data_IF_936236746548
#
_entry.id   IF_936236746548
#
_cell.length_a   1.000
_cell.length_b   1.000
_cell.length_c   1.000
_cell.angle_alpha   90.00
_cell.angle_beta   90.00
_cell.angle_gamma   90.00
#
_symmetry.space_group_name_H-M   'P 1'
#
loop_
_entity.id
_entity.type
_entity.pdbx_description
1 polymer ?
#
# COMPACT_ATOMS: atom_id res chain seq x y z
N UNK A 1 -26.79 5.57 8.38
CA UNK A 1 -25.85 6.91 7.96
C UNK A 1 -25.11 7.00 9.10
N UNK A 2 -24.37 7.53 9.26
CA UNK A 2 -23.07 8.24 10.72
C UNK A 2 -23.83 7.81 12.22
N UNK A 3 -25.19 8.46 12.00
CA UNK A 3 -25.99 8.63 13.42
C UNK A 3 -26.57 7.48 13.86
N UNK A 4 -26.43 6.06 13.18
CA UNK A 4 -26.88 5.50 13.71
C UNK A 4 -25.33 4.42 14.47
N UNK A 5 -24.44 4.64 14.23
CA UNK A 5 -23.12 4.20 14.66
C UNK A 5 -22.81 4.91 15.65
N UNK A 6 -23.01 6.13 15.61
CA UNK A 6 -22.66 7.07 16.81
C UNK A 6 -23.46 6.63 18.05
N UNK A 7 -24.73 6.86 17.83
CA UNK A 7 -25.97 6.37 18.86
C UNK A 7 -25.03 4.40 19.20
N UNK A 8 -24.60 3.75 18.45
CA UNK A 8 -24.98 2.55 19.09
C UNK A 8 -23.20 2.57 19.71
N UNK A 9 -21.80 3.54 19.51
CA UNK A 9 -20.90 3.60 20.11
C UNK A 9 -20.63 4.83 21.31
N UNK A 10 -21.80 5.44 21.85
CA UNK A 10 -21.83 6.11 22.95
C UNK A 10 -22.49 4.73 24.03
N UNK A 11 -23.35 3.64 24.04
CA UNK A 11 -23.97 3.05 24.28
C UNK A 11 -22.82 1.81 24.36
N UNK A 12 -21.97 1.75 23.59
CA UNK A 12 -21.14 0.75 23.56
C UNK A 12 -20.17 1.58 25.01
N UNK A 13 -19.44 2.94 24.92
CA UNK A 13 -18.33 3.25 25.65
C UNK A 13 -19.24 2.95 27.00
N UNK A 14 -20.68 3.20 27.45
CA UNK A 14 -21.58 2.80 28.24
C UNK A 14 -21.05 1.74 28.76
N UNK A 15 -21.73 0.94 28.26
CA UNK A 15 -21.32 -0.54 28.93
C UNK A 15 -20.34 -1.50 28.80
N UNK A 16 -19.19 -0.66 28.61
CA UNK A 16 -17.48 -0.96 28.71
C UNK A 16 -17.18 0.38 29.20
N UNK A 17 -16.62 0.45 31.15
CA UNK A 17 -15.92 1.41 31.42
C UNK A 17 -14.87 1.94 31.19
N UNK A 18 -14.13 0.33 30.60
CA UNK A 18 -12.32 0.39 30.57
C UNK A 18 -12.36 1.33 29.57
N UNK A 19 -13.35 1.74 28.39
CA UNK A 19 -13.09 2.99 27.61
C UNK A 19 -13.50 3.93 27.73
N UNK A 20 -13.87 4.44 28.72
CA UNK A 20 -14.43 5.67 29.84
C UNK A 20 -12.98 6.44 30.45
N UNK A 21 -12.05 7.69 29.73
CA UNK A 21 -11.44 8.65 30.18
C UNK A 21 -11.48 9.65 30.21
N UNK A 22 -11.81 10.32 31.56
CA UNK A 22 -12.23 12.08 31.41
C UNK A 22 -11.14 12.96 30.37
N UNK A 23 -9.79 12.45 30.65
CA UNK A 23 -8.76 12.79 29.82
C UNK A 23 -8.96 12.01 28.41
N UNK A 24 -9.17 11.72 28.15
CA UNK A 24 -9.59 11.56 26.15
C UNK A 24 -10.30 12.11 25.80
N UNK A 25 -9.48 13.10 24.61
CA UNK A 25 -10.25 13.62 23.61
C UNK A 25 -10.40 12.99 22.53
N UNK A 26 -11.49 12.24 21.98
CA UNK A 26 -11.53 12.00 20.54
C UNK A 26 -11.10 12.65 19.19
N UNK A 27 -10.09 12.15 18.34
CA UNK A 27 -9.42 12.83 16.80
C UNK A 27 -10.18 12.15 15.92
N UNK A 28 -10.19 12.97 14.83
CA UNK A 28 -10.57 12.54 13.55
C UNK A 28 -9.47 10.98 13.29
N UNK A 29 -8.49 10.84 13.78
CA UNK A 29 -7.32 9.23 13.59
C UNK A 29 -7.80 8.32 14.57
N UNK A 30 -8.71 9.01 16.25
CA UNK A 30 -8.54 7.99 17.08
C UNK A 30 -10.18 8.17 18.05
N UNK A 31 -11.59 7.85 17.07
CA UNK A 31 -12.30 8.91 17.32
C UNK A 31 -13.25 8.07 19.14
N UNK A 32 -12.54 7.03 19.57
CA UNK A 32 -12.92 5.95 20.59
C UNK A 32 -11.32 5.92 21.25
N UNK A 33 -11.53 5.88 22.29
CA UNK A 33 -10.28 5.20 23.50
C UNK A 33 -10.05 3.69 23.25
N UNK A 34 -8.67 3.82 22.99
CA UNK A 34 -8.29 1.96 23.36
C UNK A 34 -8.01 1.88 25.02
N UNK A 35 -9.31 0.58 25.00
CA UNK A 35 -9.16 -0.32 26.49
C UNK A 35 -7.61 -0.53 26.70
N UNK A 36 -7.23 -0.39 28.23
CA UNK A 36 -5.79 -0.96 28.98
C UNK A 36 -5.24 -2.14 27.80
N UNK A 37 -6.02 -3.22 27.78
CA UNK A 37 -5.43 -4.69 27.07
C UNK A 37 -5.59 -4.15 25.61
N UNK A 38 -6.33 -3.72 25.20
CA UNK A 38 -5.80 -3.11 23.26
C UNK A 38 -4.71 -2.71 23.26
N UNK A 39 -4.24 -1.47 24.34
CA UNK A 39 -2.87 -1.11 24.16
C UNK A 39 -2.02 -2.07 23.91
N UNK A 40 -2.12 -2.82 25.21
CA UNK A 40 -0.85 -3.66 25.74
C UNK A 40 -0.57 -4.95 24.55
N UNK A 41 -1.93 -5.14 23.72
CA UNK A 41 -2.05 -6.05 22.59
C UNK A 41 -1.00 -5.42 21.54
N UNK A 42 -1.33 -4.11 21.51
CA UNK A 42 -0.95 -3.55 20.09
C UNK A 42 0.25 -2.78 20.56
N UNK A 43 1.20 -2.94 21.86
CA UNK A 43 2.69 -3.01 22.21
C UNK A 43 3.10 -4.09 21.98
N UNK A 44 2.20 -5.26 22.19
CA UNK A 44 3.05 -6.96 22.18
C UNK A 44 3.04 -7.40 20.38
N UNK A 45 2.34 -6.43 19.63
CA UNK A 45 1.81 -7.43 18.07
C UNK A 45 3.68 -6.86 17.84
N UNK A 46 3.78 -8.20 16.86
CA UNK A 46 4.91 -8.19 16.55
C UNK A 46 5.20 -7.00 15.10
N UNK A 47 6.16 -6.41 15.29
CA UNK A 47 6.67 -5.73 13.86
C UNK A 47 6.55 -6.18 12.36
N UNK A 48 5.39 -6.28 11.43
CA UNK A 48 5.18 -6.80 9.95
C UNK A 48 6.00 -6.38 9.42
N UNK A 49 6.51 -5.27 8.96
CA UNK A 49 7.10 -4.15 8.80
C UNK A 49 7.55 -2.89 8.62
N UNK A 50 8.42 -1.72 7.61
CA UNK A 50 8.24 -0.85 7.60
C UNK A 50 7.94 -0.05 6.34
N UNK A 51 6.53 1.09 6.14
CA UNK A 51 6.15 1.51 4.97
C UNK A 51 7.25 2.26 4.65
N UNK A 52 7.79 2.58 3.56
CA UNK A 52 8.37 4.02 2.68
C UNK A 52 7.22 4.69 2.47
N UNK A 53 7.95 5.91 2.73
CA UNK A 53 7.17 7.31 1.77
C UNK A 53 6.53 6.39 0.70
N UNK A 54 5.37 6.90 0.16
CA UNK A 54 4.76 6.95 -1.04
C UNK A 54 5.59 7.78 -2.38
N UNK A 55 5.97 7.50 -3.60
CA UNK A 55 6.49 8.46 -4.32
C UNK A 55 5.26 8.25 -5.66
N UNK A 56 4.50 9.69 -6.14
CA UNK A 56 3.35 9.94 -6.32
C UNK A 56 3.90 10.68 -8.10
N UNK A 57 3.74 10.30 -8.74
CA UNK A 57 3.84 10.86 -10.01
C UNK A 57 2.97 11.06 -11.04
N UNK A 58 2.77 12.25 -12.14
CA UNK A 58 2.10 12.16 -13.04
C UNK A 58 2.47 11.64 -14.40
N UNK A 59 1.31 10.64 -15.24
CA UNK A 59 1.44 10.44 -16.30
C UNK A 59 1.06 11.65 -17.48
N UNK A 60 0.70 12.73 -16.82
CA UNK A 60 -0.02 13.52 -17.90
C UNK A 60 1.45 14.37 -17.75
N UNK A 61 1.60 15.45 -18.96
CA UNK A 61 2.14 16.70 -19.37
C UNK A 61 1.71 17.82 -18.42
N UNK A 62 2.15 19.16 -18.19
CA UNK A 62 1.76 20.39 -17.62
C UNK A 62 0.36 20.51 -18.17
N UNK A 63 -0.05 20.23 -19.13
CA UNK A 63 -0.86 20.97 -20.02
C UNK A 63 -2.57 20.23 -19.66
N UNK A 64 -2.13 18.77 -18.76
CA UNK A 64 -3.15 17.83 -18.28
C UNK A 64 -3.19 16.73 -19.34
N UNK A 65 -2.00 16.20 -20.63
CA UNK A 65 -2.78 15.55 -21.41
C UNK A 65 -1.24 14.68 -21.47
N UNK A 66 -2.36 13.23 -21.44
CA UNK A 66 -1.30 12.13 -20.99
C UNK A 66 -0.28 11.60 -21.80
N UNK A 67 0.66 11.54 -21.24
CA UNK A 67 2.29 11.14 -22.52
C UNK A 67 1.63 9.79 -23.32
N UNK A 68 2.86 9.67 -24.24
CA UNK A 68 2.72 8.82 -24.90
C UNK A 68 3.56 7.72 -24.20
N UNK A 69 3.07 6.42 -24.42
CA UNK A 69 3.40 5.38 -24.10
C UNK A 69 4.72 5.18 -23.21
N UNK A 70 6.15 5.40 -24.19
CA UNK A 70 7.23 5.29 -24.49
C UNK A 70 7.49 6.43 -23.17
N UNK A 71 7.00 7.38 -23.19
CA UNK A 71 7.18 8.63 -22.03
C UNK A 71 6.79 8.20 -20.85
N UNK A 72 5.35 7.67 -20.73
CA UNK A 72 5.23 7.36 -19.23
C UNK A 72 5.98 5.90 -18.82
N UNK A 73 6.48 5.40 -19.85
CA UNK A 73 7.06 4.03 -19.09
C UNK A 73 8.48 4.85 -18.45
N UNK A 74 9.45 6.10 -19.53
CA UNK A 74 10.23 6.21 -18.76
C UNK A 74 10.08 7.05 -17.32
N UNK A 75 9.18 8.05 -17.04
CA UNK A 75 8.74 8.39 -16.50
C UNK A 75 8.20 7.33 -15.27
N UNK A 76 7.53 6.59 -15.09
CA UNK A 76 7.94 5.73 -14.29
C UNK A 76 8.82 4.76 -13.92
N UNK A 77 9.75 4.18 -14.84
CA UNK A 77 11.40 3.97 -14.35
C UNK A 77 11.81 4.56 -13.66
N UNK A 78 11.89 6.19 -13.74
CA UNK A 78 13.12 6.87 -13.16
C UNK A 78 12.19 7.19 -11.82
N UNK A 79 10.45 6.87 -11.61
CA UNK A 79 10.00 7.41 -10.49
C UNK A 79 10.17 5.91 -9.18
N UNK A 80 10.56 4.66 -9.79
CA UNK A 80 11.31 3.75 -9.86
C UNK A 80 12.42 3.51 -9.13
N UNK A 81 13.22 4.30 -9.69
CA UNK A 81 14.71 4.80 -9.18
C UNK A 81 14.76 5.14 -8.24
N UNK A 82 13.53 6.48 -8.05
CA UNK A 82 13.86 7.27 -6.96
C UNK A 82 13.22 6.78 -6.02
N UNK A 83 12.50 5.59 -6.02
CA UNK A 83 11.86 5.10 -5.08
C UNK A 83 12.43 4.00 -4.25
N UNK A 84 13.39 3.35 -4.78
CA UNK A 84 14.15 2.82 -4.73
C UNK A 84 16.09 3.01 -3.75
N UNK A 85 15.99 4.71 -3.93
CA UNK A 85 17.31 5.42 -3.71
C UNK A 85 16.64 6.02 -1.98
N UNK A 86 15.13 5.92 -1.84
CA UNK A 86 14.72 6.24 -0.74
C UNK A 86 14.56 4.97 0.61
N UNK A 87 15.27 3.82 -0.45
CA UNK A 87 15.56 2.77 0.71
C UNK A 87 16.60 2.06 1.32
N UNK A 88 17.03 1.95 2.53
CA UNK A 88 18.83 1.57 3.02
C UNK A 88 18.88 0.76 2.03
N UNK A 89 20.53 1.21 1.89
CA UNK A 89 21.49 0.51 1.44
C UNK A 89 21.36 -0.94 1.48
N UNK A 90 21.69 -1.35 -0.10
CA UNK A 90 21.28 -2.86 -0.33
C UNK A 90 19.39 -3.61 -0.55
N UNK A 91 18.69 -2.84 0.14
CA UNK A 91 17.56 -3.39 0.05
C UNK A 91 16.68 -2.80 -1.32
N UNK A 92 16.38 -4.04 -2.37
CA UNK A 92 15.55 -3.65 -2.93
C UNK A 92 14.37 -5.20 -3.38
N UNK A 93 13.22 -4.53 -4.05
CA UNK A 93 11.79 -5.31 -3.61
C UNK A 93 12.54 -6.26 -4.86
N UNK A 94 11.86 -7.58 -4.38
CA UNK A 94 11.77 -9.24 -4.41
C UNK A 94 10.41 -9.29 -5.50
N UNK A 95 9.38 -8.68 -5.03
CA UNK A 95 8.29 -8.55 -5.79
C UNK A 95 7.12 -7.29 -5.66
N UNK A 96 6.32 -7.27 -6.71
CA UNK A 96 5.92 -6.00 -6.73
C UNK A 96 4.07 -6.37 -6.65
N UNK A 97 3.13 -5.93 -5.81
CA UNK A 97 1.78 -5.78 -6.34
C UNK A 97 1.40 -4.94 -6.70
N UNK A 98 0.47 -5.31 -7.68
CA UNK A 98 -0.52 -4.18 -8.42
C UNK A 98 -1.80 -4.74 -8.74
N UNK A 99 -2.58 -3.72 -9.25
CA UNK A 99 -3.99 -3.49 -9.37
C UNK A 99 -4.44 -3.53 -10.94
N UNK A 100 -4.87 -4.40 -11.86
CA UNK A 100 -5.06 -4.38 -13.19
C UNK A 100 -6.31 -3.73 -13.46
N UNK A 101 -7.47 -4.19 -12.42
CA UNK A 101 -8.85 -4.06 -12.66
C UNK A 101 -9.50 -2.85 -12.98
N UNK A 102 -9.56 -1.72 -13.05
CA UNK A 102 -9.66 -0.42 -13.32
C UNK A 102 -8.65 0.43 -14.06
N UNK A 103 -7.30 -0.36 -14.42
CA UNK A 103 -6.23 0.22 -14.57
C UNK A 103 -5.21 -0.37 -15.18
N UNK A 104 -5.67 -0.68 -16.43
CA UNK A 104 -4.65 -1.68 -17.51
C UNK A 104 -3.87 -0.91 -18.17
N UNK A 105 -3.81 0.40 -18.68
CA UNK A 105 -2.83 1.01 -19.36
C UNK A 105 -2.03 1.36 -18.25
N UNK A 106 -2.14 1.70 -16.63
CA UNK A 106 -0.85 1.65 -15.51
C UNK A 106 -0.25 0.70 -15.60
N UNK A 107 -0.57 -1.20 -15.37
CA UNK A 107 -0.30 -1.93 -15.67
C UNK A 107 0.68 -2.18 -16.61
N UNK A 108 0.24 -1.69 -18.13
CA UNK A 108 1.12 -1.74 -19.10
C UNK A 108 2.25 -1.07 -19.00
N UNK A 109 2.40 0.22 -18.22
CA UNK A 109 3.18 1.50 -18.17
C UNK A 109 4.46 0.97 -17.31
N UNK A 110 3.63 0.51 -16.40
CA UNK A 110 4.40 -0.53 -15.21
C UNK A 110 5.39 -1.34 -15.65
N UNK A 111 4.66 -2.47 -16.67
CA UNK A 111 5.53 -3.52 -17.46
C UNK A 111 6.38 -3.14 -17.89
N UNK A 112 6.51 -2.30 -18.99
CA UNK A 112 7.35 -1.71 -20.02
C UNK A 112 8.54 -0.83 -18.94
N UNK A 113 8.50 0.03 -17.51
CA UNK A 113 9.46 0.52 -17.15
C UNK A 113 10.17 -0.15 -16.30
N UNK A 114 9.53 -1.44 -15.63
CA UNK A 114 10.87 -2.38 -15.18
C UNK A 114 11.11 -3.31 -16.26
N UNK A 115 10.70 -3.43 -17.55
CA UNK A 115 12.10 -4.11 -18.59
C UNK A 115 12.63 -3.27 -18.83
N UNK A 116 12.14 -1.84 -18.91
CA UNK A 116 13.42 -0.95 -18.94
C UNK A 116 14.28 -1.03 -18.10
N UNK A 117 14.30 -1.27 -17.16
CA UNK A 117 15.35 -1.68 -16.02
C UNK A 117 16.24 -2.83 -15.91
N UNK A 118 15.17 -3.59 -16.54
CA UNK A 118 15.48 -5.34 -16.37
C UNK A 118 16.96 -5.30 -17.09
N UNK A 119 17.86 -4.65 -17.11
CA UNK A 119 18.74 -4.60 -18.21
C UNK A 119 20.28 -5.65 -17.81
N UNK A 120 20.27 -6.36 -16.46
CA UNK A 120 21.00 -7.93 -16.09
C UNK A 120 20.75 -8.75 -15.95
N UNK A 121 19.36 -9.04 -15.90
CA UNK A 121 18.30 -10.23 -15.54
C UNK A 121 17.93 -9.81 -14.12
N UNK A 122 18.41 -8.70 -13.44
CA UNK A 122 18.23 -8.75 -11.99
C UNK A 122 17.05 -7.91 -11.41
N UNK A 123 16.08 -7.56 -12.54
CA UNK A 123 14.81 -6.66 -12.06
C UNK A 123 13.83 -7.43 -12.38
N UNK A 124 13.10 -7.05 -11.99
CA UNK A 124 11.35 -7.58 -11.58
C UNK A 124 10.67 -7.56 -12.75
N UNK A 125 10.22 -8.64 -13.28
CA UNK A 125 9.04 -8.85 -14.00
C UNK A 125 7.99 -9.66 -13.71
N UNK A 126 7.16 -8.69 -14.27
CA UNK A 126 5.65 -8.76 -13.31
C UNK A 126 4.80 -9.96 -14.22
N UNK A 127 5.34 -10.77 -15.49
CA UNK A 127 4.81 -12.03 -15.77
C UNK A 127 5.57 -13.08 -15.01
N UNK A 128 6.36 -12.72 -14.51
CA UNK A 128 6.96 -13.84 -12.91
C UNK A 128 5.91 -13.90 -11.89
N UNK A 129 5.28 -15.69 -12.01
CA UNK A 129 4.58 -15.95 -10.96
C UNK A 129 4.87 -15.45 -9.33
N UNK A 130 6.30 -15.60 -9.10
CA UNK A 130 6.89 -15.16 -8.04
C UNK A 130 6.97 -13.66 -7.43
N UNK A 131 7.44 -12.86 -8.45
CA UNK A 131 7.56 -11.42 -8.66
C UNK A 131 6.06 -10.38 -8.80
N UNK A 132 5.56 -10.58 -9.99
CA UNK A 132 4.21 -9.78 -9.95
C UNK A 132 2.85 -10.84 -9.63
N UNK A 133 2.43 -10.05 -8.49
CA UNK A 133 1.27 -9.94 -8.06
C UNK A 133 -0.14 -9.07 -8.41
N UNK A 134 -0.50 -9.38 -9.48
CA UNK A 134 -1.61 -8.52 -10.22
C UNK A 134 -3.39 -8.86 -9.33
N UNK A 135 -3.63 -8.38 -8.47
CA UNK A 135 -4.67 -8.53 -7.22
C UNK A 135 -6.03 -8.36 -8.06
N UNK A 136 -5.94 -7.34 -8.99
CA UNK A 136 -7.23 -7.23 -9.66
C UNK A 136 -7.26 -8.76 -10.31
N UNK A 137 -6.36 -9.38 -10.99
CA UNK A 137 -7.06 -10.63 -11.32
C UNK A 137 -7.14 -11.55 -10.47
N UNK A 138 -6.81 -11.75 -9.14
CA UNK A 138 -6.35 -12.97 -8.31
C UNK A 138 -7.86 -12.42 -7.08
N UNK A 139 -8.15 -11.43 -7.04
CA UNK A 139 -9.20 -10.94 -5.79
C UNK A 139 -10.47 -10.35 -6.34
N UNK A 140 -10.53 -10.00 -7.69
CA UNK A 140 -11.62 -9.01 -8.36
C UNK A 140 -11.48 -7.88 -7.55
N UNK A 141 -12.49 -6.87 -7.71
CA UNK A 141 -12.45 -5.56 -7.92
C UNK A 141 -12.89 -5.59 -6.15
N UNK A 142 -11.48 -5.02 -5.37
CA UNK A 142 -11.48 -4.40 -4.51
C UNK A 142 -12.31 -2.87 -4.54
N UNK A 143 -12.35 -2.07 -4.99
CA UNK A 143 -12.52 -0.88 -5.06
C UNK A 143 -11.46 0.09 -4.59
N UNK A 144 -11.99 1.10 -3.98
CA UNK A 144 -11.03 2.14 -3.15
C UNK A 144 -10.54 1.60 -2.21
N UNK A 145 -10.16 0.39 -1.86
CA UNK A 145 -9.57 -0.73 -0.59
C UNK A 145 -8.61 -1.17 -1.33
N UNK A 146 -8.53 -1.34 -2.50
CA UNK A 146 -7.19 -2.01 -3.44
C UNK A 146 -6.11 -1.81 -2.97
N UNK A 147 -5.51 -0.02 -2.11
CA UNK A 147 -4.35 0.11 -1.91
C UNK A 147 -3.86 -0.77 -0.93
N UNK A 148 -4.91 -0.87 0.01
CA UNK A 148 -4.84 -1.11 1.48
C UNK A 148 -4.76 -2.82 1.72
N UNK A 149 -5.61 -3.21 0.91
CA UNK A 149 -5.31 -4.52 0.43
C UNK A 149 -4.12 -5.34 -0.30
N UNK A 150 -3.36 -4.58 -1.22
CA UNK A 150 -2.38 -4.59 -1.56
C UNK A 150 -0.99 -4.49 -0.36
N UNK A 151 -1.09 -3.50 0.59
CA UNK A 151 -0.12 -3.00 1.48
C UNK A 151 -0.40 -3.91 2.47
N UNK A 152 -1.23 -4.53 2.88
CA UNK A 152 -1.38 -5.81 3.72
C UNK A 152 -0.90 -6.91 3.29
N UNK A 153 -1.47 -7.68 2.00
CA UNK A 153 -0.71 -8.92 1.47
C UNK A 153 1.07 -8.79 1.41
N UNK A 154 1.39 -7.56 0.76
CA UNK A 154 3.05 -7.32 0.83
C UNK A 154 3.43 -7.02 2.08
N UNK A 155 2.97 -6.53 3.45
CA UNK A 155 3.45 -6.75 4.46
C UNK A 155 3.68 -7.85 5.16
N UNK A 156 2.36 -8.65 4.82
CA UNK A 156 2.55 -10.01 5.55
C UNK A 156 3.68 -10.93 4.63
N UNK A 157 3.78 -10.67 3.45
CA UNK A 157 4.31 -11.71 2.32
C UNK A 157 6.12 -11.37 2.85
N UNK A 158 6.27 -9.65 2.69
CA UNK A 158 7.86 -9.28 3.66
C UNK A 158 7.89 -10.26 5.05
N UNK A 159 6.65 -10.29 5.56
CA UNK A 159 6.57 -11.00 7.08
C UNK A 159 6.91 -12.36 7.01
N UNK A 160 6.16 -13.08 6.04
CA UNK A 160 6.46 -14.61 6.17
C UNK A 160 7.79 -14.97 5.01
N UNK A 161 8.25 -14.10 4.03
CA UNK A 161 8.71 -14.90 3.19
C UNK A 161 10.16 -13.93 3.20
N UNK A 162 10.43 -13.10 4.08
CA UNK A 162 10.72 -11.97 3.76
C UNK A 162 11.56 -11.14 2.83
N UNK A 163 12.89 -10.19 2.42
CA UNK A 163 12.74 -9.20 1.27
C UNK A 163 11.66 -8.40 1.55
N UNK A 164 11.90 -7.32 0.32
CA UNK A 164 11.13 -5.83 0.60
C UNK A 164 10.24 -6.25 -0.70
N UNK A 165 9.01 -5.53 -0.79
CA UNK A 165 7.74 -5.86 -1.47
C UNK A 165 7.17 -4.39 -1.76
N UNK A 166 7.20 -4.32 -3.05
CA UNK A 166 6.53 -3.01 -3.66
C UNK A 166 5.13 -3.02 -4.08
N UNK A 167 4.16 -1.73 -3.53
CA UNK A 167 2.72 -1.59 -4.02
C UNK A 167 2.68 -0.40 -5.10
N UNK A 168 1.82 -0.89 -6.23
CA UNK A 168 1.81 0.45 -7.49
C UNK A 168 0.26 0.02 -7.84
#
# INVERSE_FOLDING_TARGET
SREYWHRQLERFIWDNPDYRSPDFHPSKWLPIRWAKHQVKEFEAAPLLGHLHRPITISLRNDEGVLLKPAQQAKRLASAWTDALETLPTAARPVRVFYDSTDNINGVIALTQALNLLNTDDEGLDLNNVNEGYDIGRRLGQTGVSSPLVQINLATIASYLDGGVSAVV
#
